data_IF_796424248264
#
_entry.id   IF_796424248264
#
_cell.length_a   1.000
_cell.length_b   1.000
_cell.length_c   1.000
_cell.angle_alpha   90.00
_cell.angle_beta   90.00
_cell.angle_gamma   90.00
#
_symmetry.space_group_name_H-M   'P 1'
#
loop_
_entity.id
_entity.type
_entity.pdbx_description
1 polymer ?
#
# COMPACT_ATOMS: atom_id res chain seq x y z
N UNK A 1 19.22 0.46 1.61
CA UNK A 1 17.85 0.48 2.78
C UNK A 1 17.70 -0.43 3.39
N UNK A 2 16.98 0.22 4.42
CA UNK A 2 16.70 -0.66 5.24
C UNK A 2 15.15 -0.41 6.19
N UNK A 3 13.81 -0.33 6.00
CA UNK A 3 13.02 -0.57 7.13
C UNK A 3 12.97 -1.43 8.19
N UNK A 4 12.66 -0.80 9.43
CA UNK A 4 13.13 -1.82 10.27
C UNK A 4 11.69 -1.15 11.52
N UNK A 5 10.60 -2.80 11.53
CA UNK A 5 9.28 -2.43 12.68
C UNK A 5 10.26 -3.02 13.59
N UNK A 6 9.64 -2.36 14.93
CA UNK A 6 10.07 -3.32 16.05
C UNK A 6 9.02 -3.23 17.03
N UNK A 7 8.29 -4.06 17.33
CA UNK A 7 7.31 -4.37 18.53
C UNK A 7 6.48 -3.48 18.25
N UNK A 8 5.85 -3.18 17.47
CA UNK A 8 4.87 -1.88 16.49
C UNK A 8 3.47 -2.68 17.46
N UNK A 9 2.63 -1.76 18.09
CA UNK A 9 1.82 -1.91 18.83
C UNK A 9 0.88 -0.60 18.60
N UNK A 10 -0.40 -0.92 18.40
CA UNK A 10 -1.45 0.21 18.60
C UNK A 10 -2.84 -0.13 19.42
N UNK A 11 -2.81 0.69 20.41
CA UNK A 11 -4.38 0.28 20.73
C UNK A 11 -4.90 2.03 21.06
N UNK A 12 -6.29 1.92 20.32
CA UNK A 12 -7.27 2.75 19.83
C UNK A 12 -8.26 2.67 21.46
N UNK A 13 -7.87 4.07 21.95
CA UNK A 13 -8.44 4.27 23.72
C UNK A 13 -10.05 4.96 23.15
N UNK A 14 -11.26 3.93 23.72
CA UNK A 14 -12.64 4.43 22.98
C UNK A 14 -13.31 4.48 24.53
N UNK A 15 -14.24 5.17 24.38
CA UNK A 15 -15.20 5.31 26.00
C UNK A 15 -16.00 3.56 25.92
N UNK A 16 -16.01 2.73 24.84
CA UNK A 16 -16.23 1.44 24.85
C UNK A 16 -15.66 0.27 25.61
N UNK A 17 -14.23 0.76 25.77
CA UNK A 17 -12.92 0.12 26.01
C UNK A 17 -11.93 0.31 24.75
N UNK A 18 -10.75 -0.37 25.07
CA UNK A 18 -9.40 -0.10 24.54
C UNK A 18 -9.93 -1.11 23.32
N UNK A 19 -9.50 -0.97 22.50
CA UNK A 19 -9.34 -2.20 21.17
C UNK A 19 -8.12 -2.17 20.08
N UNK A 20 -7.56 -3.00 20.68
CA UNK A 20 -5.50 -3.53 20.50
C UNK A 20 -5.90 -3.75 18.51
N UNK A 21 -5.67 -2.56 18.00
CA UNK A 21 -5.62 -2.68 16.45
C UNK A 21 -4.03 -3.39 16.22
N UNK A 22 -3.53 -3.72 16.63
CA UNK A 22 -2.32 -4.28 16.45
C UNK A 22 -0.96 -4.77 17.63
N UNK A 23 -0.98 -5.91 17.60
CA UNK A 23 0.07 -6.33 18.81
C UNK A 23 0.83 -6.21 18.25
N UNK A 24 1.73 -6.28 19.63
CA UNK A 24 3.52 -6.39 18.98
C UNK A 24 4.19 -6.93 17.75
N UNK A 25 4.19 -6.45 17.05
CA UNK A 25 4.36 -6.61 15.85
C UNK A 25 5.95 -6.33 15.23
N UNK A 26 7.13 -7.13 14.83
CA UNK A 26 8.38 -6.52 14.19
C UNK A 26 8.57 -7.40 12.60
N UNK A 27 9.21 -6.74 11.73
CA UNK A 27 9.36 -7.64 10.72
C UNK A 27 10.70 -5.66 9.98
N UNK A 28 11.21 -6.77 8.71
CA UNK A 28 12.10 -5.71 8.10
C UNK A 28 11.84 -5.75 6.72
N UNK A 29 12.11 -4.57 6.21
CA UNK A 29 11.99 -4.49 4.58
C UNK A 29 13.00 -3.57 4.18
N UNK A 30 14.15 -5.02 3.19
CA UNK A 30 15.07 -4.74 2.41
C UNK A 30 14.97 -4.10 1.28
N UNK A 31 16.20 -3.26 0.92
CA UNK A 31 15.86 -2.22 -0.30
C UNK A 31 15.46 -3.12 -1.38
N UNK A 32 14.56 -2.58 -2.19
CA UNK A 32 14.55 -2.58 -3.17
C UNK A 32 13.32 -4.11 -3.41
N UNK A 33 13.27 -4.38 -1.85
CA UNK A 33 12.26 -5.53 -1.96
C UNK A 33 10.75 -4.82 -2.22
N UNK A 34 9.64 -5.93 -2.82
CA UNK A 34 8.20 -5.20 -2.83
C UNK A 34 7.28 -6.54 -1.97
N UNK A 35 7.11 -5.83 -0.92
CA UNK A 35 6.29 -6.45 0.13
C UNK A 35 5.19 -6.49 0.63
N UNK A 36 4.53 -7.40 0.46
CA UNK A 36 2.87 -7.16 0.50
C UNK A 36 2.51 -7.57 1.79
N UNK A 37 1.32 -6.61 2.48
CA UNK A 37 1.13 -7.32 3.99
C UNK A 37 -0.41 -7.44 3.33
N UNK A 38 -1.22 -8.97 3.74
CA UNK A 38 -2.52 -9.70 3.58
C UNK A 38 -2.50 -10.03 4.68
N UNK A 39 -3.96 -9.53 4.87
CA UNK A 39 -5.27 -10.08 6.21
C UNK A 39 -6.53 -9.91 5.85
N UNK A 40 -7.30 -10.09 6.73
CA UNK A 40 -8.80 -9.96 6.98
C UNK A 40 -8.74 -8.59 6.91
N UNK A 41 -10.27 -8.06 6.59
CA UNK A 41 -10.81 -6.83 6.99
C UNK A 41 -10.27 -6.47 8.22
N UNK A 42 -9.92 -5.23 8.71
CA UNK A 42 -10.07 -4.50 10.16
C UNK A 42 -8.55 -4.80 11.13
N UNK A 43 -7.82 -6.19 10.30
CA UNK A 43 -6.44 -6.42 11.15
C UNK A 43 -5.71 -5.46 11.21
N UNK A 44 -5.67 -4.30 11.34
CA UNK A 44 -4.74 -3.23 11.50
C UNK A 44 -3.42 -2.92 10.17
N UNK A 45 -3.89 -3.61 8.61
CA UNK A 45 -2.71 -3.54 8.37
C UNK A 45 -2.39 -1.91 7.65
N UNK A 46 -3.47 -1.10 7.20
CA UNK A 46 -3.87 0.09 6.76
C UNK A 46 -3.44 1.33 8.06
N UNK A 47 -3.05 0.75 9.23
CA UNK A 47 -2.66 1.32 10.51
C UNK A 47 -1.43 1.41 10.84
N UNK A 48 -1.14 -0.31 10.82
CA UNK A 48 0.39 -0.41 10.29
C UNK A 48 1.31 0.55 8.80
N UNK A 49 0.37 0.76 8.28
CA UNK A 49 1.01 1.50 7.17
C UNK A 49 0.84 2.85 6.96
N UNK A 50 0.01 3.26 7.94
CA UNK A 50 0.27 4.95 8.61
C UNK A 50 1.49 5.06 9.68
N UNK A 51 1.40 4.40 10.53
CA UNK A 51 2.50 4.68 11.66
C UNK A 51 3.60 4.75 11.13
N UNK A 52 3.84 3.74 9.65
CA UNK A 52 5.21 3.26 8.76
C UNK A 52 5.15 5.14 7.82
N UNK A 53 4.33 5.05 7.62
CA UNK A 53 4.54 6.75 6.92
C UNK A 53 4.41 8.02 8.00
N UNK A 54 4.36 7.46 9.29
CA UNK A 54 4.92 8.36 10.38
C UNK A 54 3.28 9.89 10.66
N UNK A 55 1.79 8.85 9.85
CA UNK A 55 0.85 9.97 9.95
C UNK A 55 -0.14 9.58 11.49
N UNK A 56 0.41 8.62 11.82
CA UNK A 56 -0.21 7.87 12.72
C UNK A 56 1.14 7.45 13.93
N UNK A 57 0.40 7.61 15.03
CA UNK A 57 1.45 7.19 16.28
C UNK A 57 1.35 6.23 16.97
N UNK A 58 2.47 5.26 16.79
CA UNK A 58 1.58 3.75 17.96
C UNK A 58 2.08 4.27 19.33
N UNK A 59 1.42 3.01 19.95
CA UNK A 59 1.12 3.38 21.18
C UNK A 59 2.13 2.88 21.66
N UNK A 60 3.25 1.67 21.35
CA UNK A 60 4.52 1.30 21.82
C UNK A 60 4.96 0.67 20.34
N UNK A 61 7.04 0.49 20.67
CA UNK A 61 7.36 0.55 19.10
C UNK A 61 8.12 1.45 18.77
N UNK A 62 9.00 1.17 17.80
CA UNK A 62 10.00 1.88 17.29
C UNK A 62 9.34 1.87 15.62
N UNK A 63 9.78 2.86 14.85
CA UNK A 63 9.95 2.43 13.14
C UNK A 63 11.43 2.96 12.73
N UNK A 64 12.19 2.59 12.32
CA UNK A 64 13.62 2.85 11.77
C UNK A 64 13.00 2.84 10.55
N UNK A 65 13.95 4.03 9.43
CA UNK A 65 14.30 4.05 8.14
C UNK A 65 15.72 4.73 7.89
N UNK A 66 16.56 3.31 7.42
CA UNK A 66 17.64 3.47 7.40
C UNK A 66 18.92 4.14 8.87
N UNK A 67 18.03 3.19 9.89
CA UNK A 67 18.59 3.54 11.31
C UNK A 67 18.03 4.93 11.50
N UNK A 68 17.21 5.94 10.72
CA UNK A 68 16.91 7.12 11.88
C UNK A 68 15.22 6.51 11.91
N UNK A 69 15.03 6.98 13.39
CA UNK A 69 13.75 7.03 13.78
C UNK A 69 12.57 7.85 13.01
N UNK A 70 11.34 7.05 12.56
CA UNK A 70 10.24 7.80 12.18
C UNK A 70 9.17 8.36 13.26
N UNK A 71 9.53 9.66 13.64
CA UNK A 71 8.66 10.57 14.10
C UNK A 71 7.49 10.81 13.64
N UNK A 72 7.52 11.09 12.58
CA UNK A 72 5.96 11.63 11.64
C UNK A 72 6.65 11.55 10.00
N UNK A 73 5.52 12.49 9.56
CA UNK A 73 5.64 12.56 8.45
C UNK A 73 7.28 13.09 7.28
N UNK A 74 7.84 12.45 5.58
CA UNK A 74 8.88 12.88 5.36
C UNK A 74 9.05 12.14 3.92
N UNK A 75 9.08 13.16 3.13
CA UNK A 75 9.57 13.30 1.66
C UNK A 75 9.96 11.68 1.48
N UNK A 76 10.80 11.11 2.27
CA UNK A 76 11.43 9.74 2.32
C UNK A 76 10.77 8.93 1.85
N UNK A 77 9.31 8.85 2.36
CA UNK A 77 8.29 7.91 2.41
C UNK A 77 7.00 8.56 1.47
N UNK A 78 7.20 7.84 0.15
CA UNK A 78 5.89 8.21 -0.63
C UNK A 78 4.66 7.23 -0.29
N UNK A 79 3.27 7.74 -0.06
CA UNK A 79 2.17 7.57 0.39
C UNK A 79 0.80 7.32 -0.65
N UNK A 80 0.32 5.89 -1.09
CA UNK A 80 -0.67 5.90 -1.91
C UNK A 80 -2.04 5.70 -0.97
N UNK A 81 -3.21 6.42 -0.96
CA UNK A 81 -3.88 6.20 0.02
C UNK A 81 -5.38 5.34 -0.68
N UNK A 82 -5.83 4.50 -0.17
CA UNK A 82 -7.37 4.04 -0.51
C UNK A 82 -8.70 5.10 -1.02
N UNK A 83 -8.58 6.06 -0.30
CA UNK A 83 -9.10 7.10 -0.04
C UNK A 83 -8.25 8.14 -1.42
N UNK A 84 -9.05 9.08 -2.88
CA UNK A 84 -8.65 9.42 -3.43
C UNK A 84 -8.11 10.97 -2.56
N UNK A 85 -7.04 10.80 -2.26
CA UNK A 85 -6.56 12.33 -1.85
C UNK A 85 -6.11 13.51 -2.36
N UNK A 86 -6.36 13.77 -3.82
CA UNK A 86 -5.75 14.58 -4.22
C UNK A 86 -6.62 15.97 -4.09
N UNK A 87 -5.79 16.83 -4.29
CA UNK A 87 -6.04 17.95 -3.94
C UNK A 87 -6.95 18.72 -5.19
N UNK A 88 -8.47 19.20 -4.88
CA UNK A 88 -9.32 19.24 -5.89
C UNK A 88 -9.26 20.42 -6.76
N UNK A 89 -8.44 21.53 -6.13
CA UNK A 89 -8.25 23.32 -6.94
C UNK A 89 -6.85 22.74 -7.78
N UNK A 90 -6.13 21.82 -7.75
CA UNK A 90 -4.97 21.94 -8.06
C UNK A 90 -5.43 21.08 -9.78
N UNK A 91 -4.29 21.09 -10.58
CA UNK A 91 -4.76 20.20 -12.03
C UNK A 91 -4.04 18.90 -11.38
N UNK A 92 -3.80 18.27 -12.64
CA UNK A 92 -3.30 16.36 -12.55
C UNK A 92 -1.81 16.32 -12.34
N UNK A 93 -0.96 17.74 -13.17
CA UNK A 93 0.33 18.08 -13.18
C UNK A 93 0.47 18.57 -11.90
N UNK A 94 -0.12 19.45 -11.29
CA UNK A 94 0.30 20.48 -10.18
C UNK A 94 0.12 19.32 -9.14
N UNK A 95 -1.00 18.71 -9.03
CA UNK A 95 -1.03 17.50 -7.94
C UNK A 95 0.09 16.79 -7.96
N UNK A 96 0.59 16.59 -8.90
CA UNK A 96 1.58 15.71 -8.97
C UNK A 96 3.29 16.74 -8.31
N UNK A 97 3.09 17.54 -9.20
CA UNK A 97 4.85 18.41 -8.84
C UNK A 97 4.47 19.35 -7.34
N UNK A 98 3.16 19.22 -6.82
CA UNK A 98 2.77 19.86 -5.26
C UNK A 98 4.08 19.90 -4.45
N UNK A 99 4.44 18.13 -3.61
CA UNK A 99 5.25 18.27 -2.77
C UNK A 99 6.95 18.36 -3.08
N UNK A 100 7.05 18.61 -4.29
CA UNK A 100 8.60 19.49 -4.68
C UNK A 100 8.23 20.64 -4.88
N UNK A 101 7.16 20.89 -5.58
CA UNK A 101 6.84 22.84 -5.01
C UNK A 101 7.16 23.44 -3.82
N UNK A 102 6.41 22.22 -3.00
CA UNK A 102 6.39 22.55 -1.31
C UNK A 102 8.08 22.73 -1.28
N UNK A 103 8.70 21.50 -1.10
CA UNK A 103 10.38 21.54 -0.70
C UNK A 103 11.35 22.48 -1.00
N UNK A 104 11.25 23.25 -2.43
CA UNK A 104 11.94 23.98 -3.67
C UNK A 104 11.31 25.41 -3.04
N UNK A 105 10.17 26.10 -2.36
CA UNK A 105 9.82 27.01 -1.66
C UNK A 105 10.32 27.45 -0.58
N UNK A 106 10.94 25.93 0.16
CA UNK A 106 11.47 25.96 1.55
C UNK A 106 13.17 26.47 1.12
N UNK A 107 13.52 25.61 0.61
CA UNK A 107 15.07 25.94 0.13
C UNK A 107 14.79 26.41 -1.75
N UNK A 108 15.04 27.70 -1.57
CA UNK A 108 15.42 28.02 -2.82
C UNK A 108 16.62 28.34 -3.98
N UNK A 109 17.65 27.62 -2.69
CA UNK A 109 19.16 27.02 -2.87
C UNK A 109 19.39 26.36 -4.49
N UNK A 110 18.07 25.26 -4.63
CA UNK A 110 18.32 24.24 -5.32
C UNK A 110 18.43 24.96 -7.47
N UNK A 111 19.17 24.03 -7.57
CA UNK A 111 19.31 24.61 -9.12
C UNK A 111 18.10 24.19 -10.04
N UNK A 112 17.90 25.79 -10.76
CA UNK A 112 17.03 25.49 -12.15
C UNK A 112 17.43 23.97 -12.74
N UNK A 113 17.93 23.32 -12.83
CA UNK A 113 18.42 21.68 -13.68
C UNK A 113 17.52 20.95 -12.75
N UNK A 114 17.51 20.95 -11.47
CA UNK A 114 17.13 19.91 -10.57
C UNK A 114 15.44 20.46 -10.99
N UNK A 115 14.92 21.50 -10.91
CA UNK A 115 13.54 21.63 -10.62
C UNK A 115 13.05 21.23 -12.12
N UNK A 116 14.09 21.47 -13.38
CA UNK A 116 13.36 21.13 -14.54
C UNK A 116 12.98 19.68 -14.92
N UNK A 117 14.74 18.55 -14.26
CA UNK A 117 14.33 17.63 -13.99
C UNK A 117 13.11 16.86 -13.25
N UNK A 118 12.80 17.05 -12.00
CA UNK A 118 11.44 16.89 -11.32
C UNK A 118 10.11 17.37 -12.13
N UNK A 119 10.26 18.82 -12.68
CA UNK A 119 8.84 18.61 -13.65
C UNK A 119 8.87 17.62 -15.05
N UNK A 120 10.32 17.43 -15.41
CA UNK A 120 10.18 16.35 -16.33
C UNK A 120 9.76 14.99 -16.24
N UNK A 121 10.25 14.48 -14.98
CA UNK A 121 9.63 13.47 -14.57
C UNK A 121 8.27 13.13 -14.13
N UNK A 122 7.11 14.31 -13.48
CA UNK A 122 5.96 14.15 -13.59
C UNK A 122 5.44 14.41 -14.55
N UNK A 123 5.61 14.69 -15.67
CA UNK A 123 5.32 14.64 -17.10
C UNK A 123 5.39 13.24 -17.76
N UNK A 124 6.62 12.40 -17.32
CA UNK A 124 7.15 11.41 -18.16
C UNK A 124 6.35 9.93 -17.31
N UNK A 125 6.16 10.37 -15.77
CA UNK A 125 5.11 9.63 -14.72
C UNK A 125 3.70 9.26 -15.71
N UNK A 126 3.37 10.90 -15.49
CA UNK A 126 1.89 11.21 -16.26
C UNK A 126 1.25 10.28 -17.35
N UNK A 127 2.66 10.88 -18.56
CA UNK A 127 2.57 9.80 -19.71
C UNK A 127 2.39 8.16 -19.69
N UNK A 128 2.87 7.55 -18.81
CA UNK A 128 3.16 6.58 -18.48
C UNK A 128 1.88 5.81 -18.07
N UNK A 129 1.19 6.43 -17.21
CA UNK A 129 0.12 6.43 -16.25
C UNK A 129 -1.12 6.56 -17.82
N UNK A 130 -0.71 6.98 -18.95
CA UNK A 130 -1.69 7.03 -19.89
C UNK A 130 -2.73 8.31 -19.57
N UNK A 131 -2.32 9.59 -18.90
CA UNK A 131 -2.96 10.79 -18.91
C UNK A 131 -2.34 11.65 -19.34
N UNK A 132 -1.60 11.52 -20.55
CA UNK A 132 -1.08 12.74 -21.15
C UNK A 132 -2.54 13.70 -21.73
N UNK A 133 -3.16 13.25 -22.23
CA UNK A 133 -4.06 13.98 -22.25
C UNK A 133 -4.84 15.45 -21.24
N UNK A 134 -4.89 14.66 -19.81
CA UNK A 134 -5.13 15.08 -18.65
C UNK A 134 -4.79 15.78 -17.91
N UNK A 135 -2.82 16.30 -18.25
CA UNK A 135 -2.02 16.89 -17.19
C UNK A 135 -3.04 18.48 -17.10
N UNK A 136 -3.68 18.99 -17.36
CA UNK A 136 -4.49 20.61 -16.95
C UNK A 136 -5.93 19.84 -16.90
N UNK A 137 -6.40 18.89 -16.61
CA UNK A 137 -7.67 18.40 -16.23
C UNK A 137 -7.30 18.69 -14.02
N UNK A 138 -8.78 18.80 -13.98
CA UNK A 138 -8.74 19.09 -12.67
C UNK A 138 -9.53 17.22 -12.05
N UNK A 139 -9.01 17.09 -10.67
CA UNK A 139 -9.49 15.77 -10.46
C UNK A 139 -10.83 15.49 -10.72
N UNK A 140 -12.21 16.34 -10.63
CA UNK A 140 -13.46 16.42 -10.65
C UNK A 140 -13.67 15.85 -12.33
N UNK A 141 -13.11 16.22 -12.97
CA UNK A 141 -12.94 15.90 -14.55
C UNK A 141 -12.36 14.12 -14.94
N UNK A 142 -11.89 13.94 -13.60
CA UNK A 142 -10.96 12.42 -13.62
C UNK A 142 -12.45 11.26 -13.56
N UNK A 143 -12.01 10.27 -14.18
CA UNK A 143 -12.58 8.55 -13.39
C UNK A 143 -12.10 8.43 -11.82
N UNK A 144 -12.78 7.37 -11.12
CA UNK A 144 -11.55 7.01 -9.72
C UNK A 144 -10.52 6.24 -10.08
N UNK A 145 -10.55 5.52 -11.30
CA UNK A 145 -9.39 5.16 -11.71
C UNK A 145 -8.39 5.75 -12.39
N UNK A 146 -8.51 7.26 -12.97
CA UNK A 146 -7.68 8.17 -13.07
C UNK A 146 -7.28 8.92 -12.33
N UNK A 147 -8.09 8.71 -11.09
CA UNK A 147 -7.90 9.69 -10.00
C UNK A 147 -6.79 8.83 -8.77
N UNK A 148 -6.35 7.99 -9.34
CA UNK A 148 -5.76 7.05 -8.20
C UNK A 148 -4.69 6.39 -9.00
N UNK A 149 -4.17 6.90 -10.38
CA UNK A 149 -3.00 6.42 -11.41
C UNK A 149 -2.42 8.15 -10.85
N UNK A 150 -3.07 9.25 -10.73
CA UNK A 150 -2.11 10.51 -10.75
C UNK A 150 -2.26 10.49 -9.14
N UNK A 151 -2.51 9.49 -8.36
CA UNK A 151 -2.18 9.63 -6.78
C UNK A 151 -1.02 8.72 -6.82
N UNK A 152 -0.80 7.58 -7.23
CA UNK A 152 0.29 6.70 -7.73
C UNK A 152 1.45 7.48 -8.43
N UNK A 153 1.34 8.65 -9.87
CA UNK A 153 2.24 9.06 -10.18
C UNK A 153 2.95 10.51 -9.35
N UNK A 154 1.91 11.22 -8.20
CA UNK A 154 2.09 11.87 -6.95
C UNK A 154 3.28 11.13 -6.65
N UNK A 155 2.99 9.93 -5.80
CA UNK A 155 3.99 9.30 -4.72
C UNK A 155 4.98 9.45 -5.20
N UNK A 156 5.50 9.07 -6.58
CA UNK A 156 6.74 8.45 -7.19
C UNK A 156 7.58 9.59 -7.84
N UNK A 157 6.91 10.67 -8.02
CA UNK A 157 7.31 12.41 -8.11
C UNK A 157 8.44 12.50 -7.35
N UNK A 158 8.28 12.20 -6.24
CA UNK A 158 9.24 12.70 -5.17
C UNK A 158 10.79 11.73 -5.06
N UNK A 159 10.54 10.59 -5.68
CA UNK A 159 11.79 9.28 -5.61
C UNK A 159 11.91 8.90 -4.34
N UNK A 160 10.76 8.75 -3.62
CA UNK A 160 10.90 7.94 -1.98
C UNK A 160 11.48 6.90 -1.91
N UNK A 161 12.18 6.92 -0.73
CA UNK A 161 13.02 5.88 -0.80
C UNK A 161 12.10 4.42 -0.51
N UNK A 162 10.80 4.92 0.65
CA UNK A 162 9.35 3.71 0.71
C UNK A 162 9.00 4.21 0.00
N UNK A 163 8.10 3.50 -1.06
CA UNK A 163 6.89 3.67 -1.72
C UNK A 163 5.74 2.65 -0.55
N UNK A 164 4.16 3.71 0.00
CA UNK A 164 3.99 2.50 0.81
C UNK A 164 2.24 3.04 -0.34
N UNK A 165 1.92 1.86 0.02
CA UNK A 165 0.44 1.38 -0.94
C UNK A 165 -0.63 0.96 -0.08
N UNK A 166 -2.29 1.66 -0.29
CA UNK A 166 -2.93 1.14 0.74
C UNK A 166 -4.14 0.98 -0.04
N UNK A 167 -4.09 -0.55 -0.40
CA UNK A 167 -4.88 -0.82 -1.46
C UNK A 167 -5.88 0.38 -3.05
N UNK A 168 -4.15 0.15 -3.78
CA UNK A 168 -4.26 1.73 -4.61
C UNK A 168 -4.95 1.00 -6.21
N UNK A 169 -5.32 -0.11 -6.06
CA UNK A 169 -5.88 -0.71 -7.25
C UNK A 169 -7.46 -1.41 -7.17
N UNK A 170 -7.86 -0.92 -5.68
CA UNK A 170 -9.47 -1.29 -5.61
C UNK A 170 -10.43 -0.45 -6.40
N UNK A 171 -9.64 0.29 -7.06
CA UNK A 171 -10.98 1.49 -7.71
C UNK A 171 -10.58 1.34 -9.46
N UNK A 172 -9.76 0.26 -9.69
CA UNK A 172 -9.87 0.39 -11.45
C UNK A 172 -10.51 -0.71 -11.79
N UNK A 173 -11.05 -0.94 -13.11
CA UNK A 173 -11.42 -1.94 -13.87
C UNK A 173 -10.29 -2.85 -14.04
N UNK A 174 -10.99 -4.31 -14.36
CA UNK A 174 -9.61 -5.64 -14.44
C UNK A 174 -8.54 -4.91 -14.98
N UNK A 175 -8.63 -4.67 -16.40
CA UNK A 175 -8.04 -4.61 -18.02
C UNK A 175 -6.81 -3.63 -17.56
N UNK A 176 -7.56 -1.67 -16.71
CA UNK A 176 -6.24 -1.07 -16.38
C UNK A 176 -5.32 -1.75 -15.20
N UNK A 177 -6.43 -2.56 -14.06
CA UNK A 177 -5.28 -2.86 -12.81
C UNK A 177 -4.08 -3.90 -13.54
N UNK A 178 -4.50 -4.65 -14.40
CA UNK A 178 -3.78 -5.50 -15.26
C UNK A 178 -2.12 -4.27 -15.83
N UNK A 179 -2.64 -3.44 -16.44
CA UNK A 179 -1.31 -2.62 -17.16
C UNK A 179 -0.86 -1.94 -15.85
N UNK A 180 -1.54 -1.54 -14.52
CA UNK A 180 -0.79 -0.82 -13.64
C UNK A 180 -0.13 -1.72 -12.77
N UNK A 181 -0.64 -3.17 -12.60
CA UNK A 181 0.04 -4.11 -12.04
C UNK A 181 1.56 -4.16 -12.42
N UNK A 182 1.77 -4.33 -13.78
CA UNK A 182 2.98 -4.74 -14.71
C UNK A 182 3.78 -3.05 -14.97
N UNK A 183 2.93 -1.94 -15.01
CA UNK A 183 3.54 -0.62 -14.53
C UNK A 183 4.62 -0.62 -13.43
N UNK A 184 4.14 -0.97 -12.49
CA UNK A 184 4.27 -0.82 -11.10
C UNK A 184 5.76 -1.95 -11.04
N UNK A 185 5.63 -3.29 -11.27
CA UNK A 185 6.50 -3.83 -11.59
C UNK A 185 7.42 -3.66 -11.80
N UNK A 186 7.42 -3.07 -13.44
CA UNK A 186 8.52 -2.35 -14.29
C UNK A 186 9.25 -1.20 -13.29
N UNK A 187 8.31 -0.63 -13.05
CA UNK A 187 8.92 0.57 -12.06
C UNK A 187 9.82 0.32 -11.10
N UNK A 188 9.63 -0.34 -10.32
CA UNK A 188 10.15 -1.16 -8.89
C UNK A 188 11.19 -1.97 -9.28
N UNK A 189 11.19 -2.57 -10.55
CA UNK A 189 12.68 -2.66 -11.12
C UNK A 189 13.26 -2.30 -11.40
N UNK A 190 13.17 -0.99 -12.34
CA UNK A 190 14.01 0.05 -12.74
C UNK A 190 14.53 0.94 -11.78
N UNK A 191 14.06 1.57 -10.85
CA UNK A 191 13.92 2.22 -9.87
C UNK A 191 14.57 1.46 -8.56
N UNK A 192 14.66 0.30 -8.49
CA UNK A 192 14.98 -0.21 -7.72
C UNK A 192 14.45 -0.20 -5.97
N UNK A 193 12.90 0.46 -6.24
CA UNK A 193 12.26 1.00 -5.19
C UNK A 193 11.73 0.06 -4.43
N UNK A 194 11.94 0.18 -2.92
CA UNK A 194 10.80 -0.58 -1.98
C UNK A 194 9.85 -0.08 -1.48
N UNK A 195 9.06 -1.16 -1.82
CA UNK A 195 7.63 -1.17 -2.11
C UNK A 195 6.98 -2.08 -0.75
N UNK A 196 6.37 -1.49 0.39
CA UNK A 196 5.25 -1.83 1.46
C UNK A 196 3.83 -1.76 0.59
N UNK A 197 3.06 -3.06 0.58
CA UNK A 197 1.80 -2.82 -0.31
C UNK A 197 0.79 -3.61 0.70
N UNK A 198 -0.34 -3.21 0.99
CA UNK A 198 -1.60 -3.18 1.50
C UNK A 198 -2.41 -3.61 0.70
N UNK A 199 -3.34 -5.11 0.32
CA UNK A 199 -3.77 -5.41 0.05
C UNK A 199 -4.79 -6.69 0.80
N UNK A 200 -6.14 -6.86 0.13
CA UNK A 200 -6.95 -7.85 0.57
C UNK A 200 -7.12 -8.53 -0.79
N UNK A 201 -6.43 -9.02 -1.65
CA UNK A 201 -6.60 -9.77 -3.05
C UNK A 201 -5.08 -10.26 -3.33
N UNK A 202 -5.20 -11.86 -2.97
CA UNK A 202 -3.86 -12.37 -2.85
C UNK A 202 -3.39 -12.85 -3.98
N UNK A 203 -3.80 -12.26 -5.47
CA UNK A 203 -3.72 -12.51 -6.82
C UNK A 203 -2.45 -11.02 -6.68
N UNK A 204 -2.88 -10.23 -6.56
CA UNK A 204 -1.81 -9.42 -6.51
C UNK A 204 -0.72 -8.92 -5.29
N UNK A 205 -0.65 -9.50 -3.97
CA UNK A 205 0.38 -10.06 -3.36
C UNK A 205 0.97 -11.25 -4.18
N UNK A 206 0.54 -12.05 -4.48
CA UNK A 206 1.34 -12.97 -5.00
C UNK A 206 2.32 -12.47 -6.51
N UNK A 207 1.42 -11.57 -7.21
CA UNK A 207 1.80 -11.49 -8.39
C UNK A 207 2.96 -10.13 -8.45
N UNK A 208 2.49 -9.57 -7.06
CA UNK A 208 3.92 -8.14 -7.80
C UNK A 208 5.16 -8.47 -6.03
N UNK A 209 4.52 -8.98 -5.23
CA UNK A 209 5.68 -9.48 -4.10
C UNK A 209 6.85 -10.16 -4.44
N UNK A 210 7.65 -9.64 -3.99
CA UNK A 210 9.25 -10.54 -3.34
C UNK A 210 8.81 -11.53 -2.46
N UNK A 211 8.01 -11.03 -1.26
CA UNK A 211 7.83 -11.77 0.05
C UNK A 211 6.68 -11.29 0.32
N UNK A 212 5.46 -11.76 1.47
CA UNK A 212 4.22 -11.75 1.44
C UNK A 212 4.12 -12.16 2.94
N UNK A 213 3.63 -10.34 4.14
CA UNK A 213 3.79 -10.85 5.17
C UNK A 213 1.82 -10.93 5.68
N UNK A 214 1.82 -12.14 6.15
CA UNK A 214 0.64 -12.40 6.33
C UNK A 214 -0.07 -12.08 7.65
N UNK A 215 -0.83 -11.64 7.70
CA UNK A 215 -1.91 -10.65 8.75
C UNK A 215 -2.62 -11.85 9.90
N UNK A 216 -2.77 -11.81 10.73
CA UNK A 216 -4.11 -12.17 11.55
C UNK A 216 -5.68 -11.78 11.74
N UNK A 217 -6.76 -11.82 11.94
CA UNK A 217 -7.81 -11.54 12.32
C UNK A 217 -7.34 -10.67 13.60
N UNK A 218 -8.22 -9.97 14.23
CA UNK A 218 -8.17 -8.86 15.24
C UNK A 218 -7.93 -9.69 16.28
N UNK A 219 -7.03 -9.06 17.29
CA UNK A 219 -6.11 -8.64 17.13
C UNK A 219 -4.81 -8.67 15.98
N UNK A 220 -4.45 -7.72 15.24
CA UNK A 220 -3.62 -7.69 14.39
C UNK A 220 -1.86 -8.19 14.69
N UNK A 221 -1.91 -9.65 14.48
CA UNK A 221 -0.16 -10.05 14.20
C UNK A 221 0.21 -10.67 12.94
N UNK A 222 1.33 -10.33 12.49
CA UNK A 222 2.40 -11.44 11.76
C UNK A 222 1.83 -13.00 12.18
N UNK A 223 0.92 -13.56 11.57
CA UNK A 223 1.09 -15.47 11.35
C UNK A 223 2.09 -15.91 10.48
N UNK A 224 2.40 -15.58 9.26
CA UNK A 224 3.24 -15.94 8.51
C UNK A 224 4.30 -14.80 7.78
N UNK A 225 5.89 -15.40 6.92
CA UNK A 225 6.11 -14.67 6.26
C UNK A 225 6.76 -15.85 4.86
N UNK A 226 6.09 -15.55 4.02
CA UNK A 226 6.17 -16.19 2.88
C UNK A 226 6.99 -15.91 1.80
N UNK A 227 8.17 -16.35 1.28
CA UNK A 227 8.89 -15.75 -0.15
C UNK A 227 8.30 -16.05 -0.88
N UNK A 228 8.06 -15.18 -2.32
CA UNK A 228 7.91 -15.82 -3.67
C UNK A 228 8.76 -15.61 -4.45
N UNK A 229 8.94 -16.85 -5.13
CA UNK A 229 9.70 -17.82 -6.08
C UNK A 229 10.19 -17.49 -7.31
N UNK A 230 9.31 -16.45 -7.90
CA UNK A 230 9.36 -16.31 -9.24
C UNK A 230 10.41 -14.92 -9.59
N UNK A 231 11.05 -14.66 -9.00
CA UNK A 231 12.23 -13.44 -9.35
C UNK A 231 11.29 -12.21 -9.74
N UNK A 232 12.70 -11.34 -10.27
CA UNK A 232 11.91 -9.74 -10.60
C UNK A 232 11.22 -9.76 -12.32
N UNK A 233 11.63 -11.15 -12.80
CA UNK A 233 11.28 -11.50 -14.55
C UNK A 233 10.35 -11.89 -14.77
N UNK A 234 9.00 -11.28 -14.14
CA UNK A 234 7.38 -12.24 -14.31
C UNK A 234 6.61 -11.45 -14.82
N UNK A 235 6.19 -12.05 -16.11
CA UNK A 235 5.02 -11.46 -16.99
C UNK A 235 3.61 -12.22 -16.65
N UNK A 236 2.58 -11.80 -16.99
CA UNK A 236 1.04 -12.08 -17.23
C UNK A 236 0.91 -13.44 -16.84
N UNK A 237 1.68 -14.00 -18.03
CA UNK A 237 1.25 -15.73 -17.94
C UNK A 237 1.59 -16.41 -16.81
N UNK A 238 2.51 -15.92 -15.80
CA UNK A 238 2.78 -16.81 -14.45
C UNK A 238 1.52 -16.93 -13.55
N UNK A 239 0.59 -16.17 -13.62
CA UNK A 239 -0.88 -16.09 -12.73
C UNK A 239 -0.82 -17.95 -13.36
N UNK A 240 -1.15 -17.97 -14.36
CA UNK A 240 -1.52 -19.80 -14.74
C UNK A 240 -0.54 -20.61 -14.59
N UNK A 241 0.42 -20.82 -13.88
CA UNK A 241 1.31 -21.64 -13.48
C UNK A 241 1.13 -22.24 -12.36
N UNK A 242 1.30 -23.54 -12.71
CA UNK A 242 1.04 -24.46 -11.48
C UNK A 242 1.40 -24.25 -9.67
N UNK A 243 3.15 -23.07 -10.12
CA UNK A 243 3.54 -22.97 -8.66
C UNK A 243 2.38 -21.68 -8.14
N UNK A 244 2.15 -20.58 -9.40
CA UNK A 244 1.30 -19.70 -8.57
C UNK A 244 -0.24 -19.68 -7.82
N UNK A 245 -0.49 -20.67 -9.24
CA UNK A 245 -1.82 -21.56 -7.98
C UNK A 245 -1.65 -21.96 -6.79
N UNK A 246 -0.59 -22.40 -6.89
CA UNK A 246 -0.02 -23.05 -4.75
C UNK A 246 -0.13 -22.35 -4.68
N UNK A 247 1.02 -21.14 -4.45
CA UNK A 247 1.31 -20.39 -3.65
C UNK A 247 -0.03 -19.25 -3.15
N UNK A 248 -0.89 -19.38 -4.16
CA UNK A 248 -2.33 -18.32 -3.86
C UNK A 248 -3.41 -19.28 -3.56
N UNK A 249 -3.41 -20.69 -3.23
CA UNK A 249 -4.46 -21.68 -2.90
C UNK A 249 -3.60 -21.63 -0.90
N UNK A 250 -2.40 -21.61 -1.08
CA UNK A 250 -1.70 -21.80 0.69
C UNK A 250 -2.04 -20.34 1.52
N UNK A 251 -2.16 -19.32 0.75
CA UNK A 251 -2.11 -17.97 1.36
C UNK A 251 -3.60 -18.01 1.02
N UNK A 252 -4.52 -18.37 0.74
CA UNK A 252 -6.31 -18.26 0.66
C UNK A 252 -7.19 -19.09 2.14
N UNK A 253 -5.86 -20.46 2.19
CA UNK A 253 -5.96 -21.05 3.18
C UNK A 253 -5.79 -20.29 4.34
N UNK A 254 -4.71 -20.17 4.42
CA UNK A 254 -4.19 -19.41 5.40
C UNK A 254 -5.27 -18.17 6.14
N UNK A 255 -5.46 -17.43 4.95
CA UNK A 255 -6.97 -16.57 5.81
C UNK A 255 -8.21 -16.86 5.63
N UNK A 256 -8.68 -17.81 5.06
CA UNK A 256 -9.79 -18.39 5.60
C UNK A 256 -9.57 -18.91 6.59
N UNK A 257 -8.63 -19.64 7.50
CA UNK A 257 -8.68 -19.61 8.62
C UNK A 257 -8.55 -19.22 9.53
N UNK A 258 -8.45 -17.92 9.72
CA UNK A 258 -8.14 -16.57 10.34
C UNK A 258 -9.52 -15.69 10.30
N UNK A 259 -10.23 -15.96 9.51
CA UNK A 259 -11.66 -15.26 9.23
C UNK A 259 -12.60 -16.52 9.92
N UNK A 260 -12.67 -18.09 10.08
CA UNK A 260 -13.47 -18.49 10.42
C UNK A 260 -13.69 -18.49 11.92
N UNK A 261 -12.46 -18.06 12.36
CA UNK A 261 -12.18 -17.90 14.30
C UNK A 261 -13.12 -16.55 14.44
N UNK A 262 -13.73 -15.67 13.86
CA UNK A 262 -13.72 -14.46 14.16
C UNK A 262 -15.47 -14.76 14.23
N UNK A 263 -16.33 -15.65 13.18
CA UNK A 263 -17.26 -15.20 12.80
C UNK A 263 -18.37 -16.31 12.91
N UNK A 264 -19.24 -16.79 13.79
CA UNK A 264 -20.19 -18.45 13.77
C UNK A 264 -20.77 -18.23 13.15
N UNK A 265 -21.25 -17.91 11.62
CA UNK A 265 -22.33 -17.97 10.75
C UNK A 265 -23.55 -18.99 11.38
N UNK A 266 -22.27 -20.14 11.59
CA UNK A 266 -23.56 -21.27 11.73
C UNK A 266 -24.86 -21.14 13.26
N UNK A 267 -23.91 -20.62 14.52
CA UNK A 267 -24.60 -20.13 15.43
C UNK A 267 -26.01 -19.08 14.87
N UNK A 268 -25.38 -18.27 14.44
CA UNK A 268 -26.35 -17.28 13.91
C UNK A 268 -27.54 -17.95 12.73
N UNK A 269 -27.26 -18.38 11.82
CA UNK A 269 -28.12 -19.48 11.37
C UNK A 269 -29.25 -19.65 12.15
N UNK A 270 -28.41 -21.15 12.80
CA UNK A 270 -29.24 -21.59 13.97
C UNK A 270 -30.59 -20.28 14.95
N UNK A 271 -30.06 -19.38 15.40
CA UNK A 271 -30.78 -18.55 15.66
C UNK A 271 -32.10 -17.85 15.14
N UNK A 272 -32.05 -17.66 13.68
CA UNK A 272 -32.74 -17.35 12.88
C UNK A 272 -33.49 -18.68 12.78
N UNK A 273 -33.57 -19.83 12.47
CA UNK A 273 -33.94 -20.83 12.46
C UNK A 273 -34.87 -21.44 13.49
N UNK A 274 -34.28 -20.66 14.87
CA UNK A 274 -35.61 -20.98 16.14
C UNK A 274 -36.75 -20.76 15.38
N UNK A 275 -37.78 -21.00 15.88
CA UNK A 275 -38.98 -20.60 16.27
C UNK A 275 -39.27 -19.95 17.29
N UNK A 276 -39.89 -18.46 17.18
CA UNK A 276 -39.93 -17.72 18.47
C UNK A 276 -40.85 -18.07 19.57
N UNK A 277 -40.22 -18.83 20.32
CA UNK A 277 -41.43 -19.50 21.01
C UNK A 277 -42.25 -18.60 22.19
N UNK A 278 -43.37 -18.13 21.91
CA UNK A 278 -44.41 -17.48 22.59
C UNK A 278 -45.11 -19.04 23.77
#
# INVERSE_FOLDING_TARGET
>A
MKLEIRNLEKIYASRKGDVEALTPTSFTVGAGEFVSLVGPSGCGKSTSLYMIAGLETATRGEIFLDGAAVNGPGADRGMVFQNYTLFPWLTVLQNTQFSFELENNRDPSRSTGEVMSRIGRSYCLLDLMGLKKFHHAYPRELSGGMKQRVAIARALANEPKVLLMDEPFGALDAQTREEMQELLLLLSRHEKMTVLFVTHDVEEAVYLSTRILVFSARPGRIIADIPVPFGPDRDFNIKTTSEFVRLKRQLLDLLHHEQRTDFDRDALLKKLVQPAHS
#
